data_IF_881018065170
#
_entry.id   IF_881018065170
#
_cell.length_a   1.000
_cell.length_b   1.000
_cell.length_c   1.000
_cell.angle_alpha   90.00
_cell.angle_beta   90.00
_cell.angle_gamma   90.00
#
_symmetry.space_group_name_H-M   'P 1'
#
loop_
_entity.id
_entity.type
_entity.pdbx_description
1 polymer ?
#
# COMPACT_ATOMS: atom_id res chain seq x y z
N UNK A 1 9.06 19.67 3.44
CA UNK A 1 8.47 18.42 2.97
C UNK A 1 9.73 17.60 2.23
N UNK A 2 9.66 16.46 2.84
CA UNK A 2 10.83 15.53 1.59
C UNK A 2 10.11 13.92 2.02
N UNK A 3 10.04 13.06 0.95
CA UNK A 3 10.12 11.66 1.13
C UNK A 3 11.35 11.23 1.36
N UNK A 4 10.93 10.12 2.05
CA UNK A 4 12.24 9.27 2.88
C UNK A 4 12.13 8.03 2.32
N UNK A 5 10.78 7.49 1.67
CA UNK A 5 10.67 5.97 1.02
C UNK A 5 9.57 5.98 0.00
N UNK A 6 9.38 5.36 -1.29
CA UNK A 6 8.93 5.12 -1.94
C UNK A 6 8.52 3.40 -2.02
N UNK A 7 7.33 3.33 -1.50
CA UNK A 7 6.79 1.81 -0.63
C UNK A 7 6.07 1.19 -2.30
N UNK A 8 6.25 -0.05 -3.21
CA UNK A 8 5.46 -0.45 -4.25
C UNK A 8 4.95 -1.95 -3.70
N UNK A 9 3.92 -2.46 -4.52
CA UNK A 9 3.98 -3.92 -4.34
C UNK A 9 2.49 -4.13 -4.92
N UNK A 10 2.03 -5.39 -5.87
CA UNK A 10 0.91 -5.83 -6.30
C UNK A 10 0.25 -6.80 -4.78
N UNK A 11 -1.52 -6.29 -5.14
CA UNK A 11 -2.33 -7.13 -4.37
C UNK A 11 -1.91 -8.63 -4.34
N UNK A 12 -1.78 -8.72 -3.05
CA UNK A 12 -1.81 -10.20 -2.33
C UNK A 12 -2.86 -11.14 -2.21
N UNK A 13 -3.08 -12.12 -2.13
CA UNK A 13 -3.83 -13.01 -1.12
C UNK A 13 -3.48 -13.56 -0.18
N UNK A 14 -4.16 -13.00 1.21
CA UNK A 14 -3.42 -13.86 2.39
C UNK A 14 -4.77 -14.59 3.37
N UNK A 15 -4.14 -15.45 4.22
CA UNK A 15 -5.10 -15.88 4.64
C UNK A 15 -5.53 -15.11 6.41
N UNK A 16 -6.74 -14.63 6.41
CA UNK A 16 -7.04 -13.92 7.95
C UNK A 16 -8.32 -14.72 8.22
N UNK A 17 -8.25 -15.01 9.56
CA UNK A 17 -9.23 -15.94 10.32
C UNK A 17 -9.82 -17.28 9.72
N UNK A 18 -8.61 -17.95 8.69
CA UNK A 18 -9.37 -19.01 7.60
C UNK A 18 -9.73 -18.44 6.37
N UNK A 19 -9.97 -17.04 6.12
CA UNK A 19 -10.33 -17.14 4.94
C UNK A 19 -9.72 -16.03 3.88
N UNK A 20 -9.60 -16.75 2.67
CA UNK A 20 -8.86 -15.48 1.92
C UNK A 20 -9.23 -14.04 2.01
N UNK A 21 -8.60 -13.41 1.65
CA UNK A 21 -8.84 -11.99 1.81
C UNK A 21 -7.35 -11.17 0.68
N UNK A 22 -7.58 -10.56 -0.46
CA UNK A 22 -6.79 -9.96 -1.60
C UNK A 22 -6.64 -8.35 -0.42
N UNK A 23 -5.52 -8.04 -0.29
CA UNK A 23 -4.77 -7.20 0.01
C UNK A 23 -3.65 -6.30 -0.81
N UNK A 24 -3.97 -4.82 -1.12
CA UNK A 24 -2.93 -3.83 -1.31
C UNK A 24 -1.67 -3.76 0.07
N UNK A 25 -2.14 -4.23 1.13
CA UNK A 25 -1.53 -3.35 2.41
C UNK A 25 0.33 -3.80 2.38
N UNK A 26 0.90 -4.78 1.65
CA UNK A 26 2.19 -5.46 1.98
C UNK A 26 2.59 -4.60 0.34
N UNK A 27 3.78 -3.83 1.05
CA UNK A 27 4.36 -3.08 0.10
C UNK A 27 6.07 -2.44 0.91
N UNK A 28 7.11 -2.86 -0.65
CA UNK A 28 8.15 -3.14 -0.07
C UNK A 28 9.44 -1.81 -0.66
N UNK A 29 10.30 -1.67 0.16
CA UNK A 29 10.70 -0.39 -0.44
C UNK A 29 11.32 -0.01 -1.86
N UNK A 30 11.41 1.04 -2.46
CA UNK A 30 11.90 0.96 -4.03
C UNK A 30 13.16 1.34 -4.06
N UNK A 31 14.07 0.79 -4.46
CA UNK A 31 15.37 1.99 -4.37
C UNK A 31 15.37 2.78 -5.94
N UNK A 32 14.78 1.87 -6.73
CA UNK A 32 15.33 2.53 -8.39
C UNK A 32 14.02 3.91 -8.74
N UNK A 33 14.34 4.66 -9.55
CA UNK A 33 12.97 5.14 -10.32
C UNK A 33 11.79 5.18 -10.52
N UNK A 34 10.91 5.15 -10.42
CA UNK A 34 9.62 4.51 -10.79
C UNK A 34 8.77 5.98 -11.48
N UNK A 35 8.36 5.53 -12.49
CA UNK A 35 7.62 6.58 -13.09
C UNK A 35 6.33 6.35 -12.85
N UNK A 36 5.23 7.67 -12.59
CA UNK A 36 3.65 7.94 -11.98
C UNK A 36 3.00 7.42 -13.35
N UNK A 37 2.41 7.24 -12.73
CA UNK A 37 1.34 6.81 -14.09
C UNK A 37 -0.18 7.65 -13.50
N UNK A 38 -1.28 7.51 -14.16
CA UNK A 38 -2.75 7.81 -13.84
C UNK A 38 -3.21 7.03 -12.72
N UNK A 39 -2.92 5.87 -12.17
CA UNK A 39 -3.30 4.52 -11.57
C UNK A 39 -2.67 5.13 -10.56
N UNK A 40 -1.32 3.83 -10.90
CA UNK A 40 -0.39 3.64 -9.57
C UNK A 40 1.21 3.96 -10.01
N UNK A 41 2.27 3.25 -9.74
CA UNK A 41 3.63 3.35 -9.85
C UNK A 41 3.66 1.46 -10.96
N UNK A 42 4.49 1.28 -11.75
CA UNK A 42 4.80 -0.09 -12.15
C UNK A 42 5.39 -0.95 -10.54
N UNK A 43 4.96 -1.96 -11.26
CA UNK A 43 4.91 -2.82 -9.44
C UNK A 43 4.34 -2.97 -8.65
N UNK A 44 3.08 -1.54 -8.44
CA UNK A 44 2.29 -1.26 -7.75
C UNK A 44 0.64 -1.31 -7.74
N UNK A 45 -0.14 -2.03 -7.39
CA UNK A 45 -1.74 -2.13 -6.94
C UNK A 45 -2.48 -1.61 -6.10
N UNK A 46 -3.55 -1.79 -6.48
CA UNK A 46 -4.62 -1.32 -5.30
C UNK A 46 -5.42 -2.56 -5.78
N UNK A 47 -5.99 -3.34 -4.20
CA UNK A 47 -7.00 -4.30 -4.43
C UNK A 47 -8.28 -4.04 -4.25
N UNK A 48 -8.50 -2.67 -3.82
CA UNK A 48 -10.06 -2.41 -3.97
C UNK A 48 -10.28 -1.24 -5.06
N UNK A 49 -10.60 -1.28 -5.88
CA UNK A 49 -10.81 -0.47 -7.01
C UNK A 49 -12.59 0.50 -6.58
N UNK A 50 -12.64 -0.01 -6.32
CA UNK A 50 -14.24 0.41 -6.30
C UNK A 50 -14.35 1.93 -5.28
N UNK A 51 -13.88 0.99 -3.95
CA UNK A 51 -14.14 1.92 -2.77
C UNK A 51 -12.63 2.88 -2.11
N UNK A 52 -11.31 2.32 -2.52
CA UNK A 52 -9.91 2.43 -2.33
C UNK A 52 -8.97 2.81 -3.55
N UNK A 53 -9.40 2.65 -4.61
CA UNK A 53 -8.53 3.19 -5.91
C UNK A 53 -8.96 3.98 -6.96
N UNK A 54 -8.17 4.19 -7.84
CA UNK A 54 -8.66 4.90 -8.89
C UNK A 54 -8.11 6.28 -9.05
N UNK A 55 -8.19 6.85 -9.96
CA UNK A 55 -7.16 8.02 -10.19
C UNK A 55 -7.11 8.85 -8.69
N UNK A 56 -7.76 9.42 -8.44
CA UNK A 56 -7.94 10.29 -7.11
C UNK A 56 -7.09 9.81 -5.98
N UNK A 57 -6.96 8.10 -5.89
CA UNK A 57 -5.99 7.76 -4.99
C UNK A 57 -4.89 6.90 -5.64
N UNK A 58 -4.72 7.26 -6.14
CA UNK A 58 -3.26 7.11 -6.81
C UNK A 58 -2.14 6.49 -6.51
N UNK A 59 -1.90 7.41 -5.09
CA UNK A 59 -0.89 7.90 -4.46
C UNK A 59 -1.20 7.39 -2.95
N UNK A 60 -1.18 6.43 -2.24
CA UNK A 60 -1.32 6.61 -0.73
C UNK A 60 0.04 7.15 0.56
N UNK A 61 -0.42 8.54 0.80
CA UNK A 61 0.64 9.19 1.55
C UNK A 61 0.71 8.54 2.97
N UNK A 62 1.74 8.16 3.78
CA UNK A 62 2.01 8.20 5.19
C UNK A 62 3.31 8.81 6.07
N UNK A 63 3.39 9.32 6.90
CA UNK A 63 4.16 10.04 7.77
C UNK A 63 4.40 9.00 8.70
N UNK A 64 5.84 8.65 8.24
CA UNK A 64 6.87 8.42 8.84
C UNK A 64 7.40 9.13 10.69
N UNK A 65 7.14 8.36 11.37
CA UNK A 65 7.78 8.20 12.55
C UNK A 65 8.76 7.86 13.13
N UNK A 66 9.71 8.94 13.66
CA UNK A 66 11.50 8.52 13.60
C UNK A 66 11.72 7.94 14.58
N UNK A 67 10.80 8.17 15.88
CA UNK A 67 10.78 7.63 17.49
C UNK A 67 10.24 6.52 17.28
N UNK A 68 9.33 6.30 16.44
CA UNK A 68 8.67 4.93 16.86
C UNK A 68 9.29 3.64 15.71
N UNK A 69 9.64 3.09 15.63
CA UNK A 69 9.72 1.85 14.25
C UNK A 69 8.52 1.54 14.26
N UNK A 70 7.97 1.65 13.12
CA UNK A 70 6.49 1.14 12.41
C UNK A 70 6.34 -0.39 12.82
N UNK A 71 5.74 -0.79 13.49
CA UNK A 71 5.22 -2.28 13.31
C UNK A 71 4.00 -2.05 12.65
N UNK A 72 3.88 -2.66 11.34
CA UNK A 72 2.46 -2.36 10.62
C UNK A 72 1.12 -3.01 12.32
N UNK A 73 0.70 -1.86 12.40
CA UNK A 73 -0.36 -2.38 12.97
C UNK A 73 -1.30 -3.10 12.17
N UNK A 74 -1.30 -4.43 12.51
CA UNK A 74 -2.69 -5.37 12.10
C UNK A 74 -3.74 -4.98 12.74
N UNK A 75 -4.54 -4.11 11.94
CA UNK A 75 -5.88 -3.46 12.53
C UNK A 75 -6.67 -4.75 11.49
N UNK A 76 -7.28 -5.82 11.91
CA UNK A 76 -8.30 -6.48 11.47
C UNK A 76 -9.17 -5.83 10.10
N UNK A 77 -8.49 -6.32 8.93
CA UNK A 77 -9.12 -5.94 7.93
C UNK A 77 -10.77 -6.05 7.65
N UNK A 78 -11.45 -5.47 8.25
CA UNK A 78 -12.98 -6.00 8.92
C UNK A 78 -13.39 -4.39 8.63
N UNK A 79 -12.80 -3.34 8.20
CA UNK A 79 -13.35 -2.41 7.97
C UNK A 79 -12.38 -1.56 7.14
N UNK A 80 -12.50 -1.70 5.42
CA UNK A 80 -11.99 -0.74 4.69
C UNK A 80 -13.10 -1.23 3.47
#
# INVERSE_FOLDING_TARGET
MKVISVNAGEPKTVMIDGKPLTTGIYKEPVSEPLFVTKLNFNGDGQADLVHHGGYDKAIKNEMACTTHAYKPLFYNASSF
#
